data_IF_806429679571
#
_entry.id   IF_806429679571
#
_cell.length_a   1.000
_cell.length_b   1.000
_cell.length_c   1.000
_cell.angle_alpha   90.00
_cell.angle_beta   90.00
_cell.angle_gamma   90.00
#
_symmetry.space_group_name_H-M   'P 1'
#
loop_
_entity.id
_entity.type
_entity.pdbx_description
1 polymer ?
#
# COMPACT_ATOMS: atom_id res chain seq x y z
N UNK A 1 -61.89 -41.38 -25.35
CA UNK A 1 -61.32 -40.58 -26.31
C UNK A 1 -60.78 -39.33 -26.35
N UNK A 2 -59.76 -38.92 -25.40
CA UNK A 2 -58.11 -38.74 -25.93
C UNK A 2 -57.71 -37.25 -26.37
N UNK A 3 -57.43 -36.69 -25.94
CA UNK A 3 -55.63 -36.41 -26.49
C UNK A 3 -55.92 -34.80 -27.14
N UNK A 4 -55.20 -34.13 -26.92
CA UNK A 4 -53.48 -33.95 -26.38
C UNK A 4 -53.28 -32.34 -26.30
N UNK A 5 -51.97 -32.48 -25.05
CA UNK A 5 -51.73 -30.98 -25.10
C UNK A 5 -50.92 -30.90 -26.03
N UNK A 6 -50.23 -29.09 -26.54
CA UNK A 6 -48.88 -28.39 -27.10
C UNK A 6 -49.43 -27.32 -26.54
N UNK A 7 -48.45 -26.09 -26.33
CA UNK A 7 -47.54 -25.83 -25.86
C UNK A 7 -47.45 -24.80 -26.32
N UNK A 8 -46.44 -23.66 -25.50
CA UNK A 8 -45.45 -22.73 -25.59
C UNK A 8 -46.38 -21.39 -25.45
N UNK A 9 -45.58 -20.65 -24.71
CA UNK A 9 -45.34 -19.21 -25.04
C UNK A 9 -45.48 -18.40 -23.93
N UNK A 10 -44.70 -18.42 -22.14
CA UNK A 10 -44.51 -17.30 -21.71
C UNK A 10 -43.21 -18.13 -20.96
N UNK A 11 -42.06 -17.69 -21.71
CA UNK A 11 -41.12 -17.11 -21.04
C UNK A 11 -40.31 -16.53 -20.50
N UNK A 12 -40.95 -16.29 -18.85
CA UNK A 12 -40.12 -15.51 -17.76
C UNK A 12 -40.59 -15.76 -16.55
N UNK A 13 -39.35 -16.64 -16.10
CA UNK A 13 -39.07 -17.03 -14.43
C UNK A 13 -38.05 -15.05 -14.12
N UNK A 14 -39.08 -13.71 -14.51
CA UNK A 14 -38.99 -12.62 -13.88
C UNK A 14 -38.20 -13.45 -11.93
N UNK A 15 -37.58 -13.07 -11.55
CA UNK A 15 -37.11 -13.19 -10.42
C UNK A 15 -37.58 -11.33 -10.69
N UNK A 16 -38.89 -11.08 -10.25
CA UNK A 16 -39.28 -9.71 -10.47
C UNK A 16 -39.14 -9.44 -8.65
N UNK A 17 -38.34 -8.38 -8.73
CA UNK A 17 -37.75 -7.80 -7.22
C UNK A 17 -38.54 -7.77 -5.86
N UNK A 18 -39.65 -9.01 -5.46
CA UNK A 18 -40.51 -8.99 -4.27
C UNK A 18 -39.60 -8.66 -3.50
N UNK A 19 -39.81 -7.57 -2.79
CA UNK A 19 -39.56 -6.75 -2.23
C UNK A 19 -40.38 -7.25 -0.88
N UNK A 20 -40.05 -9.12 -0.95
CA UNK A 20 -40.08 -9.80 0.69
C UNK A 20 -39.54 -9.46 2.03
N UNK A 21 -40.01 -8.40 2.64
CA UNK A 21 -39.60 -7.84 3.95
C UNK A 21 -39.63 -8.67 4.73
N UNK A 22 -38.22 -10.04 4.90
CA UNK A 22 -38.66 -10.42 5.80
C UNK A 22 -38.74 -9.76 7.38
N UNK A 23 -38.74 -10.35 7.90
CA UNK A 23 -39.05 -9.93 9.57
C UNK A 23 -37.71 -10.71 10.29
N UNK A 24 -37.04 -10.24 11.28
CA UNK A 24 -36.30 -10.63 12.04
C UNK A 24 -36.95 -12.32 12.55
N UNK A 25 -38.17 -12.26 13.24
CA UNK A 25 -39.13 -13.63 13.46
C UNK A 25 -39.28 -14.53 12.09
N UNK A 26 -39.14 -13.94 10.87
CA UNK A 26 -39.53 -15.06 9.47
C UNK A 26 -37.92 -15.64 9.21
N UNK A 27 -36.83 -14.94 9.70
CA UNK A 27 -35.74 -15.14 9.24
C UNK A 27 -35.07 -16.10 10.41
N UNK A 28 -35.76 -16.06 12.00
CA UNK A 28 -35.51 -17.21 12.83
C UNK A 28 -36.34 -18.32 12.61
N UNK A 29 -37.11 -18.07 11.99
CA UNK A 29 -38.40 -19.39 11.84
C UNK A 29 -37.88 -20.20 10.12
N UNK A 30 -36.86 -19.32 9.65
CA UNK A 30 -36.45 -19.96 8.36
C UNK A 30 -35.27 -20.41 8.63
N UNK A 31 -34.36 -19.93 9.77
CA UNK A 31 -32.85 -20.44 10.37
C UNK A 31 -33.02 -22.33 10.89
N UNK A 32 -34.43 -22.19 12.27
CA UNK A 32 -34.87 -23.11 12.33
C UNK A 32 -34.62 -23.97 11.58
N UNK A 33 -36.20 -23.63 10.39
CA UNK A 33 -35.85 -24.97 9.65
C UNK A 33 -35.04 -25.91 8.75
N UNK A 34 -34.15 -24.51 8.39
CA UNK A 34 -32.85 -25.05 7.89
C UNK A 34 -31.93 -25.96 8.71
N UNK A 35 -31.83 -25.53 9.98
CA UNK A 35 -30.96 -26.15 10.99
C UNK A 35 -31.46 -27.59 11.50
N UNK A 36 -33.29 -27.95 11.22
CA UNK A 36 -33.44 -28.89 11.53
C UNK A 36 -32.48 -30.43 10.88
N UNK A 37 -32.18 -30.05 9.63
CA UNK A 37 -31.81 -31.00 8.61
C UNK A 37 -29.94 -31.19 8.92
N UNK A 38 -29.12 -32.51 8.54
CA UNK A 38 -27.79 -32.19 8.46
C UNK A 38 -27.26 -31.58 6.91
N UNK A 39 -28.36 -31.47 6.15
CA UNK A 39 -27.78 -30.85 5.04
C UNK A 39 -28.01 -29.04 5.06
N UNK A 40 -29.00 -28.95 5.78
CA UNK A 40 -28.89 -27.47 6.22
C UNK A 40 -27.53 -26.97 7.22
N UNK A 41 -27.05 -27.64 8.24
CA UNK A 41 -26.57 -27.28 8.68
C UNK A 41 -25.35 -26.85 8.84
N UNK A 42 -24.56 -27.97 7.44
CA UNK A 42 -23.48 -28.15 6.52
C UNK A 42 -23.65 -26.91 5.87
N UNK A 43 -24.78 -26.84 4.77
CA UNK A 43 -24.74 -25.47 3.92
C UNK A 43 -24.59 -23.95 5.18
N UNK A 44 -25.04 -23.98 5.95
CA UNK A 44 -24.40 -22.83 6.85
C UNK A 44 -23.63 -22.54 7.27
N UNK A 45 -23.00 -23.49 7.91
CA UNK A 45 -21.19 -23.48 8.08
C UNK A 45 -20.65 -23.12 7.03
N UNK A 46 -20.88 -23.86 5.40
CA UNK A 46 -19.79 -23.70 4.75
C UNK A 46 -20.24 -21.95 3.76
N UNK A 47 -21.52 -21.51 3.97
CA UNK A 47 -21.75 -20.04 3.77
C UNK A 47 -21.15 -19.05 4.92
N UNK A 48 -21.49 -19.24 6.31
CA UNK A 48 -20.54 -18.33 6.94
C UNK A 48 -19.08 -18.03 6.64
N UNK A 49 -18.84 -19.58 6.64
CA UNK A 49 -17.33 -19.61 5.82
C UNK A 49 -16.63 -19.01 4.56
N UNK A 50 -17.57 -19.21 3.61
CA UNK A 50 -17.21 -18.33 2.47
C UNK A 50 -17.78 -16.68 2.70
N UNK A 51 -18.75 -16.49 3.44
CA UNK A 51 -18.94 -15.36 3.24
C UNK A 51 -17.97 -14.48 4.37
N UNK A 52 -17.22 -14.78 5.57
CA UNK A 52 -16.15 -14.26 6.05
C UNK A 52 -15.00 -14.34 5.13
N UNK A 53 -14.91 -14.92 4.03
CA UNK A 53 -13.77 -15.08 2.97
C UNK A 53 -13.88 -14.04 2.22
N UNK A 54 -14.85 -13.64 1.84
CA UNK A 54 -15.74 -12.78 0.54
C UNK A 54 -15.28 -11.65 1.37
N UNK A 55 -15.83 -11.13 2.63
CA UNK A 55 -15.28 -10.21 3.05
C UNK A 55 -13.87 -9.65 3.65
N UNK A 56 -13.36 -10.68 3.90
CA UNK A 56 -11.61 -10.41 4.30
C UNK A 56 -10.90 -10.44 2.61
N UNK A 57 -11.37 -10.07 1.59
CA UNK A 57 -11.23 -10.55 -0.02
C UNK A 57 -11.84 -8.75 -0.02
N UNK A 58 -12.68 -8.58 0.05
CA UNK A 58 -13.26 -7.29 -0.06
C UNK A 58 -12.38 -6.04 0.60
N UNK A 59 -12.24 -6.23 1.96
CA UNK A 59 -11.20 -5.32 2.86
C UNK A 59 -9.42 -5.66 2.45
N UNK A 60 -8.91 -6.58 1.96
CA UNK A 60 -8.29 -6.56 1.02
C UNK A 60 -7.53 -6.10 -0.19
N UNK A 61 -8.94 -5.62 -0.67
CA UNK A 61 -8.71 -5.22 -2.08
C UNK A 61 -8.87 -3.71 -1.41
N UNK A 62 -9.68 -3.41 -0.88
CA UNK A 62 -10.15 -1.50 -0.52
C UNK A 62 -8.48 -1.69 0.38
N UNK A 63 -7.78 -1.90 1.00
CA UNK A 63 -6.42 -2.09 2.07
C UNK A 63 -4.83 -1.33 0.25
N UNK A 64 -5.47 -2.54 -0.28
CA UNK A 64 -4.27 -2.82 -1.95
C UNK A 64 -4.81 -0.97 -2.87
N UNK A 65 -5.92 -0.70 -2.55
CA UNK A 65 -6.67 0.85 -3.19
C UNK A 65 -5.64 1.90 -2.60
N UNK A 66 -6.24 1.51 -1.19
CA UNK A 66 -5.77 2.64 -0.52
C UNK A 66 -4.38 2.91 -0.22
N UNK A 67 -3.09 1.20 -0.46
CA UNK A 67 -2.05 1.28 -0.56
C UNK A 67 -1.05 2.00 -1.98
N UNK A 68 -1.98 1.75 -3.10
CA UNK A 68 -1.41 2.37 -4.05
C UNK A 68 -2.00 4.06 -4.15
N UNK A 69 -3.18 5.06 -3.66
CA UNK A 69 -3.65 5.83 -3.47
C UNK A 69 -2.46 6.98 -2.73
N UNK A 70 -1.73 5.95 -1.09
CA UNK A 70 -0.85 6.41 -0.52
C UNK A 70 0.49 6.80 -0.98
N UNK A 71 0.74 5.81 -2.19
CA UNK A 71 1.73 5.58 -2.85
C UNK A 71 2.25 6.74 -3.82
N UNK A 72 0.88 7.11 -4.58
CA UNK A 72 0.86 7.90 -5.45
C UNK A 72 0.90 9.84 -4.38
N UNK A 73 -0.10 9.37 -4.36
CA UNK A 73 -0.58 11.25 -3.14
C UNK A 73 1.08 11.10 -2.46
N UNK A 74 2.44 10.35 -1.64
CA UNK A 74 3.16 10.34 -1.61
C UNK A 74 4.34 10.60 -3.01
N UNK A 75 4.16 10.23 -3.88
CA UNK A 75 5.15 10.48 -5.52
C UNK A 75 4.88 12.14 -5.30
N UNK A 76 3.60 12.00 -5.31
CA UNK A 76 2.99 13.68 -5.97
C UNK A 76 3.72 14.50 -5.01
N UNK A 77 3.43 14.31 -3.88
CA UNK A 77 4.29 15.36 -2.84
C UNK A 77 5.87 15.54 -2.87
N UNK A 78 6.77 14.21 -2.99
CA UNK A 78 7.68 14.33 -2.98
C UNK A 78 8.56 15.03 -4.41
N UNK A 79 7.68 15.00 -5.34
CA UNK A 79 7.40 15.58 -6.68
C UNK A 79 7.72 17.23 -6.65
N UNK A 80 6.70 17.40 -5.88
CA UNK A 80 6.40 18.55 -5.70
C UNK A 80 7.37 19.66 -4.92
N UNK A 81 8.01 18.94 -3.77
CA UNK A 81 9.37 19.21 -3.08
C UNK A 81 10.49 19.45 -3.74
N UNK A 82 10.89 18.73 -4.41
CA UNK A 82 11.92 18.61 -5.34
C UNK A 82 11.71 19.57 -6.28
N UNK A 83 10.76 19.69 -7.01
CA UNK A 83 10.42 20.95 -8.08
C UNK A 83 10.68 22.16 -7.34
N UNK A 84 9.90 22.28 -6.53
CA UNK A 84 10.12 23.81 -5.58
C UNK A 84 11.48 24.00 -5.32
N UNK A 85 12.62 23.10 -4.81
CA UNK A 85 13.98 23.19 -4.73
C UNK A 85 14.46 23.06 -6.24
N UNK A 86 14.27 22.97 -7.05
CA UNK A 86 15.06 23.11 -8.36
C UNK A 86 14.36 24.71 -8.95
N UNK A 87 13.03 25.19 -8.56
CA UNK A 87 13.09 26.39 -8.82
C UNK A 87 13.72 27.44 -8.40
N UNK A 88 14.21 27.16 -6.86
CA UNK A 88 15.16 27.86 -6.03
C UNK A 88 16.47 27.72 -6.24
N UNK A 89 17.01 27.13 -6.69
CA UNK A 89 18.05 26.94 -7.11
C UNK A 89 18.79 27.52 -8.51
N UNK A 90 17.35 27.39 -9.54
CA UNK A 90 17.56 28.31 -10.61
C UNK A 90 17.53 29.70 -10.49
N UNK A 91 16.66 29.98 -9.48
CA UNK A 91 16.48 31.40 -9.27
C UNK A 91 17.76 32.03 -8.51
N UNK A 92 18.89 31.07 -7.66
CA UNK A 92 19.76 31.49 -6.97
C UNK A 92 20.80 31.49 -8.34
N UNK A 93 20.80 30.68 -9.33
CA UNK A 93 21.62 30.62 -10.15
C UNK A 93 22.00 31.91 -11.28
N UNK A 94 20.63 32.24 -11.52
CA UNK A 94 20.32 33.87 -12.55
C UNK A 94 20.41 34.55 -11.65
N UNK A 95 20.09 34.61 -10.07
CA UNK A 95 20.56 36.16 -9.30
C UNK A 95 22.94 35.92 -9.49
N UNK A 96 23.04 34.99 -9.20
CA UNK A 96 24.42 34.87 -9.21
C UNK A 96 25.22 35.40 -10.44
N UNK A 97 24.55 34.78 -11.23
CA UNK A 97 24.93 35.30 -13.03
C UNK A 97 24.56 36.55 -13.55
N UNK A 98 23.83 37.90 -12.82
CA UNK A 98 22.86 38.96 -12.73
C UNK A 98 24.09 39.82 -12.23
N UNK A 99 24.64 39.25 -10.95
CA UNK A 99 25.45 40.12 -10.01
C UNK A 99 26.53 39.82 -10.72
N UNK A 100 27.35 38.74 -11.18
CA UNK A 100 28.35 38.86 -11.64
C UNK A 100 28.42 39.40 -13.51
N UNK A 101 27.54 39.13 -14.06
CA UNK A 101 27.46 39.57 -15.65
C UNK A 101 26.99 41.35 -15.51
N UNK A 102 26.38 41.93 -14.30
CA UNK A 102 25.93 43.39 -14.13
C UNK A 102 27.19 44.12 -14.59
N UNK A 103 27.12 45.47 -15.05
CA UNK A 103 28.29 46.28 -15.59
C UNK A 103 28.22 47.50 -14.10
N UNK A 104 27.75 47.30 -12.61
CA UNK A 104 28.18 47.89 -11.81
C UNK A 104 29.29 48.45 -11.52
N UNK A 105 29.64 49.00 -12.61
CA UNK A 105 31.80 49.03 -12.49
C UNK A 105 32.14 49.66 -11.17
N UNK A 106 31.65 49.56 -10.15
CA UNK A 106 32.82 50.68 -9.07
C UNK A 106 32.59 50.06 -7.99
N UNK A 107 32.00 48.99 -7.60
CA UNK A 107 32.09 48.32 -6.20
C UNK A 107 32.62 46.55 -5.83
N UNK A 108 32.38 45.81 -7.42
CA UNK A 108 32.73 44.39 -6.69
C UNK A 108 34.22 44.42 -7.19
N UNK A 109 34.89 43.83 -6.57
CA UNK A 109 36.11 43.31 -6.78
C UNK A 109 35.83 41.78 -7.46
N UNK A 110 37.08 41.20 -7.65
CA UNK A 110 37.36 39.79 -8.53
C UNK A 110 36.88 38.96 -6.77
N UNK A 111 37.67 39.22 -5.57
CA UNK A 111 37.18 38.27 -4.75
C UNK A 111 35.66 38.24 -4.49
N UNK A 112 34.94 39.80 -4.37
CA UNK A 112 33.48 39.59 -4.29
C UNK A 112 32.63 38.77 -5.50
N UNK A 113 33.38 38.60 -6.00
CA UNK A 113 32.28 37.63 -7.43
C UNK A 113 33.08 36.37 -7.28
N UNK A 114 34.02 35.72 -7.16
CA UNK A 114 34.58 34.83 -6.32
C UNK A 114 33.88 33.81 -4.87
N UNK A 115 33.85 34.81 -4.18
CA UNK A 115 33.22 34.52 -3.02
C UNK A 115 31.44 34.11 -2.70
N UNK A 116 30.91 34.84 -3.64
CA UNK A 116 29.56 34.63 -4.13
C UNK A 116 29.37 33.73 -4.69
N UNK A 117 30.20 33.03 -5.57
CA UNK A 117 30.10 32.27 -6.67
C UNK A 117 30.18 30.97 -5.87
N UNK A 118 31.43 31.04 -4.95
CA UNK A 118 31.71 29.79 -3.56
C UNK A 118 30.49 29.73 -3.12
N UNK A 119 29.34 30.80 -2.60
CA UNK A 119 28.61 30.45 -1.67
C UNK A 119 27.22 30.13 -2.67
N UNK A 120 27.02 30.38 -3.47
CA UNK A 120 25.75 29.70 -4.37
C UNK A 120 26.02 28.27 -4.72
N UNK A 121 27.60 28.07 -4.84
CA UNK A 121 27.60 26.56 -5.20
C UNK A 121 27.40 25.55 -4.07
N UNK A 122 27.90 26.09 -2.53
CA UNK A 122 27.68 25.17 -1.52
C UNK A 122 25.60 25.25 -1.18
N UNK A 123 25.44 25.99 -1.64
CA UNK A 123 23.81 26.22 -1.52
C UNK A 123 23.12 25.28 -2.39
N UNK A 124 23.65 25.23 -3.65
CA UNK A 124 23.26 24.21 -4.78
C UNK A 124 23.42 22.86 -4.24
N UNK A 125 24.71 22.89 -3.29
CA UNK A 125 25.05 21.38 -3.23
C UNK A 125 24.20 20.83 -1.72
N UNK A 126 24.28 22.14 -1.08
CA UNK A 126 23.16 21.49 0.45
C UNK A 126 21.93 21.36 -0.28
N UNK A 127 21.34 21.77 -0.83
CA UNK A 127 19.99 21.37 -1.73
C UNK A 127 19.83 20.14 -2.30
N UNK A 128 20.59 20.20 -3.36
CA UNK A 128 20.90 18.62 -4.16
C UNK A 128 20.84 17.49 -3.30
N UNK A 129 21.63 17.84 -2.08
CA UNK A 129 21.48 16.77 -0.87
C UNK A 129 21.03 16.64 -0.39
N UNK A 130 19.80 18.18 0.33
CA UNK A 130 18.56 17.35 0.88
C UNK A 130 17.40 16.57 -0.24
N UNK A 131 17.13 17.22 -1.72
CA UNK A 131 16.51 16.33 -2.46
C UNK A 131 16.96 14.92 -2.57
N UNK A 132 18.28 14.37 -2.63
CA UNK A 132 18.59 13.18 -2.26
C UNK A 132 18.19 12.14 -0.83
N UNK A 133 17.95 12.98 0.12
CA UNK A 133 17.85 12.05 0.83
C UNK A 133 16.21 12.53 1.06
N UNK A 134 15.80 13.07 0.15
CA UNK A 134 13.99 12.79 -0.11
C UNK A 134 13.94 11.58 -1.13
N UNK A 135 15.03 11.49 -1.35
CA UNK A 135 14.55 10.35 -2.89
C UNK A 135 14.69 9.12 -2.42
N UNK A 136 15.81 8.72 -1.12
CA UNK A 136 16.03 7.66 -0.62
C UNK A 136 16.56 7.78 0.64
N UNK A 137 15.23 7.35 1.77
CA UNK A 137 15.82 7.66 3.03
C UNK A 137 16.87 6.26 3.52
N UNK A 138 16.64 5.16 2.20
CA UNK A 138 17.51 4.08 3.09
C UNK A 138 19.25 4.25 2.84
N UNK A 139 19.24 5.17 1.66
CA UNK A 139 21.20 5.81 1.53
C UNK A 139 20.97 6.45 3.24
N UNK A 140 20.28 7.23 3.75
CA UNK A 140 20.49 7.89 4.63
C UNK A 140 20.49 7.11 5.86
N UNK A 141 20.49 5.69 6.21
CA UNK A 141 20.31 5.00 7.56
C UNK A 141 21.37 3.96 7.35
N UNK A 142 22.14 3.72 6.25
CA UNK A 142 23.04 2.72 5.63
C UNK A 142 24.40 3.61 6.43
N UNK A 143 24.50 5.05 6.75
CA UNK A 143 25.84 5.01 7.50
C UNK A 143 25.59 5.38 8.60
N UNK A 144 24.31 5.27 9.67
CA UNK A 144 24.19 5.18 10.72
C UNK A 144 24.87 3.37 11.69
N UNK A 145 24.31 2.29 11.23
CA UNK A 145 24.39 0.91 11.03
C UNK A 145 25.96 1.09 11.65
N UNK A 146 26.88 1.31 12.64
CA UNK A 146 28.04 0.75 12.83
C UNK A 146 27.97 -0.27 13.75
N UNK A 147 28.83 -1.78 13.16
CA UNK A 147 28.55 -2.99 13.18
C UNK A 147 28.25 -3.55 14.55
N UNK A 148 26.86 -4.50 14.38
CA UNK A 148 27.00 -5.00 15.37
C UNK A 148 28.27 -6.24 15.95
N UNK A 149 28.69 -5.72 17.43
CA UNK A 149 29.43 -6.77 17.98
C UNK A 149 29.25 -8.24 18.15
N UNK A 150 29.85 -8.77 17.29
CA UNK A 150 29.31 -10.61 17.45
C UNK A 150 29.90 -10.87 18.94
N UNK A 151 29.40 -10.79 19.83
CA UNK A 151 29.58 -12.35 21.31
C UNK A 151 27.76 -13.01 21.73
N UNK A 152 28.16 -14.25 21.43
CA UNK A 152 27.19 -15.16 22.14
C UNK A 152 25.88 -15.13 22.05
N UNK A 153 25.93 -16.41 21.45
CA UNK A 153 23.88 -16.76 21.60
C UNK A 153 23.58 -18.02 20.53
N UNK A 154 24.53 -18.63 20.05
CA UNK A 154 24.21 -19.71 18.85
C UNK A 154 24.52 -20.78 19.27
N UNK A 155 24.97 -21.75 20.26
CA UNK A 155 24.60 -22.71 20.94
C UNK A 155 23.44 -23.09 21.52
N UNK A 156 22.47 -23.53 21.29
CA UNK A 156 21.35 -24.57 22.13
C UNK A 156 20.22 -24.93 21.29
N UNK A 157 19.71 -24.54 20.10
CA UNK A 157 19.20 -24.97 19.48
C UNK A 157 19.65 -26.14 18.29
N UNK A 158 19.89 -27.07 18.68
CA UNK A 158 19.91 -27.62 17.58
C UNK A 158 19.83 -29.53 17.82
N UNK A 159 18.85 -29.48 19.30
CA UNK A 159 18.60 -30.91 19.51
C UNK A 159 17.20 -31.49 19.67
N UNK A 160 16.44 -30.24 19.49
CA UNK A 160 15.14 -30.85 19.51
C UNK A 160 13.93 -31.08 18.50
N UNK A 161 14.33 -30.87 17.50
CA UNK A 161 14.38 -32.10 15.91
C UNK A 161 14.87 -32.57 15.14
N UNK A 162 14.94 -34.02 15.74
CA UNK A 162 15.60 -35.20 14.68
C UNK A 162 15.41 -36.22 15.33
N UNK A 163 14.65 -37.42 14.39
CA UNK A 163 14.04 -38.57 14.53
C UNK A 163 12.66 -38.75 15.97
N UNK A 164 12.22 -40.05 15.84
CA UNK A 164 11.31 -40.47 14.61
C UNK A 164 10.85 -41.47 15.32
N UNK A 165 9.58 -41.43 15.14
CA UNK A 165 8.24 -42.45 14.97
C UNK A 165 8.21 -43.82 16.23
N UNK A 166 7.33 -44.26 16.77
CA UNK A 166 7.17 -45.64 17.33
C UNK A 166 6.26 -46.24 16.44
N UNK A 167 6.55 -47.23 15.79
CA UNK A 167 5.38 -47.95 15.03
C UNK A 167 5.94 -49.57 15.90
N UNK A 168 5.26 -50.02 16.92
CA UNK A 168 5.17 -51.66 17.04
C UNK A 168 3.46 -52.04 17.41
N UNK A 169 3.12 -53.08 17.15
CA UNK A 169 1.88 -53.45 17.34
C UNK A 169 2.03 -55.08 18.00
N UNK A 170 2.25 -55.74 18.98
CA UNK A 170 1.64 -57.44 19.23
C UNK A 170 1.23 -57.28 20.39
#
# INVERSE_FOLDING_TARGET
>A
MSSENRGDGFPTMTDEDTLVTFSNADYDAIEAAVLETARGRWFLREYAKRNRNADTQTVLAAVNELKEAVIEDQTARTMSLIKADLQDMVSAVQQTRHEIVSPDIEHQTAEERIRRMVQTLRYLEGRIHAMIAICDPELSRAEEEEPLSDAQGLAEAKTAYSSARPHFLM
#
